data_IF_728319687542
#
_entry.id   IF_728319687542
#
_cell.length_a   1.000
_cell.length_b   1.000
_cell.length_c   1.000
_cell.angle_alpha   90.00
_cell.angle_beta   90.00
_cell.angle_gamma   90.00
#
_symmetry.space_group_name_H-M   'P 1'
#
loop_
_entity.id
_entity.type
_entity.pdbx_description
1 polymer ?
#
# COMPACT_ATOMS: atom_id res chain seq x y z
N UNK A 1 -9.50 -2.97 -36.70
CA UNK A 1 -9.37 -3.94 -35.55
C UNK A 1 -10.07 -3.89 -34.48
N UNK A 2 -11.16 -4.18 -33.95
CA UNK A 2 -12.02 -4.21 -33.26
C UNK A 2 -11.33 -4.52 -31.92
N UNK A 3 -10.21 -3.54 -31.02
CA UNK A 3 -10.01 -3.78 -29.98
C UNK A 3 -10.98 -4.77 -28.82
N UNK A 4 -10.57 -5.73 -28.11
CA UNK A 4 -11.31 -6.16 -27.05
C UNK A 4 -11.52 -5.44 -26.05
N UNK A 5 -11.82 -4.31 -25.88
CA UNK A 5 -11.91 -3.11 -25.14
C UNK A 5 -12.96 -3.31 -24.66
N UNK A 6 -13.17 -3.08 -22.96
CA UNK A 6 -14.09 -3.38 -21.98
C UNK A 6 -14.67 -1.60 -21.48
N UNK A 7 -16.05 -1.59 -21.78
CA UNK A 7 -16.30 -0.01 -21.56
C UNK A 7 -16.51 -0.15 -20.10
N UNK A 8 -15.66 0.90 -19.64
CA UNK A 8 -15.80 1.37 -18.19
C UNK A 8 -16.81 0.83 -17.34
N UNK A 9 -17.76 2.11 -18.01
CA UNK A 9 -19.16 2.56 -17.59
C UNK A 9 -20.16 1.00 -17.23
N UNK A 10 -20.28 0.28 -18.58
CA UNK A 10 -20.64 -1.30 -18.61
C UNK A 10 -19.94 -2.10 -17.91
N UNK A 11 -18.86 -2.09 -17.56
CA UNK A 11 -17.70 -2.76 -16.21
C UNK A 11 -18.22 -2.76 -15.06
N UNK A 12 -18.50 -1.46 -14.92
CA UNK A 12 -18.88 -1.00 -13.16
C UNK A 12 -20.54 -1.26 -13.26
N UNK A 13 -21.34 -1.00 -13.91
CA UNK A 13 -23.07 -1.38 -13.82
C UNK A 13 -22.98 -2.59 -13.13
N UNK A 14 -21.92 -4.00 -13.78
CA UNK A 14 -22.01 -5.15 -13.36
C UNK A 14 -21.77 -6.08 -12.13
N UNK A 15 -21.00 -4.87 -11.33
CA UNK A 15 -20.49 -5.11 -10.07
C UNK A 15 -21.71 -4.57 -8.56
N UNK A 16 -21.39 -5.52 -8.03
CA UNK A 16 -22.43 -5.46 -7.21
C UNK A 16 -21.91 -3.51 -5.88
N UNK A 17 -22.96 -3.15 -5.59
CA UNK A 17 -22.46 -1.75 -5.29
C UNK A 17 -23.05 -1.15 -3.57
N UNK A 18 -22.97 -2.72 -3.11
CA UNK A 18 -23.21 -2.97 -1.30
C UNK A 18 -21.80 -2.53 -1.44
N UNK A 19 -21.86 -1.59 0.11
CA UNK A 19 -20.74 -1.06 0.86
C UNK A 19 -19.93 -2.60 1.22
N UNK A 20 -18.43 -2.64 0.90
CA UNK A 20 -17.53 -3.40 0.74
C UNK A 20 -17.36 -3.69 2.60
N UNK A 21 -17.81 -4.77 2.72
CA UNK A 21 -17.53 -5.36 4.40
C UNK A 21 -16.12 -5.57 4.57
N UNK A 22 -15.74 -4.16 5.68
CA UNK A 22 -14.26 -3.99 5.86
C UNK A 22 -13.91 -5.19 6.86
N UNK A 23 -12.81 -6.08 6.97
CA UNK A 23 -12.18 -6.62 7.84
C UNK A 23 -11.69 -5.71 8.87
N UNK A 24 -11.82 -5.96 10.52
CA UNK A 24 -10.89 -5.54 11.55
C UNK A 24 -9.73 -6.02 11.38
N UNK A 25 -9.20 -4.77 11.46
CA UNK A 25 -7.57 -4.63 11.34
C UNK A 25 -6.56 -4.28 12.58
N UNK A 26 -5.97 -4.94 12.85
CA UNK A 26 -5.10 -4.72 14.21
C UNK A 26 -3.59 -4.39 13.90
N UNK A 27 -3.23 -3.30 14.47
CA UNK A 27 -2.17 -2.53 14.59
C UNK A 27 -1.04 -3.48 14.07
N UNK A 28 -0.79 -4.51 15.06
CA UNK A 28 0.02 -5.85 14.35
C UNK A 28 0.17 -6.64 13.45
N UNK A 29 -0.98 -6.24 12.54
CA UNK A 29 -1.33 -7.07 11.58
C UNK A 29 -0.45 -6.54 10.19
N UNK A 30 0.38 -7.82 9.78
CA UNK A 30 1.10 -7.52 7.99
C UNK A 30 0.34 -6.59 7.21
N UNK A 31 1.08 -5.35 7.20
CA UNK A 31 0.51 -4.71 5.51
C UNK A 31 1.67 -4.39 4.50
N UNK A 32 2.77 -4.79 4.66
CA UNK A 32 3.53 -5.01 3.56
C UNK A 32 4.54 -6.33 3.61
N UNK A 33 4.88 -6.59 2.09
CA UNK A 33 5.98 -7.33 2.04
C UNK A 33 7.02 -7.11 1.40
N UNK A 34 8.24 -6.97 1.71
CA UNK A 34 9.02 -6.09 1.15
C UNK A 34 10.06 -6.98 0.14
N UNK A 35 10.54 -7.47 -0.88
CA UNK A 35 11.45 -8.80 -1.36
C UNK A 35 12.74 -8.14 -1.38
N UNK A 36 13.68 -8.41 -0.96
CA UNK A 36 15.05 -8.30 -1.63
C UNK A 36 15.66 -9.26 -1.52
N UNK A 37 16.38 -9.24 -2.36
CA UNK A 37 18.12 -9.88 -3.39
C UNK A 37 18.05 -11.11 -2.44
N UNK A 38 18.50 -11.29 -1.50
CA UNK A 38 19.20 -12.08 -0.20
C UNK A 38 20.44 -12.44 -0.90
N UNK A 39 21.61 -12.66 -0.56
CA UNK A 39 22.90 -12.80 -0.22
C UNK A 39 22.97 -14.28 0.14
N UNK A 40 21.71 -15.43 -0.48
CA UNK A 40 21.87 -16.82 0.06
C UNK A 40 21.36 -17.28 -1.55
N UNK A 41 21.41 -16.85 -2.03
CA UNK A 41 20.45 -16.98 -3.97
C UNK A 41 18.61 -16.56 -3.86
N UNK A 42 18.13 -17.07 -3.04
CA UNK A 42 16.51 -16.73 -3.05
C UNK A 42 16.20 -15.59 -2.45
N UNK A 43 15.45 -14.47 -2.77
CA UNK A 43 14.75 -13.35 -2.26
C UNK A 43 14.25 -13.55 -1.45
N UNK A 44 14.49 -12.95 -0.06
CA UNK A 44 13.65 -12.85 1.22
C UNK A 44 12.60 -11.92 0.93
N UNK A 45 11.77 -12.21 2.02
CA UNK A 45 10.32 -11.44 1.94
C UNK A 45 10.53 -10.75 3.45
N UNK A 46 10.53 -9.50 3.65
CA UNK A 46 10.24 -8.61 4.98
C UNK A 46 8.49 -8.18 5.44
N UNK A 47 8.13 -8.79 6.51
CA UNK A 47 6.61 -8.43 6.44
C UNK A 47 7.06 -7.24 7.41
N UNK A 48 6.37 -6.56 7.31
CA UNK A 48 5.93 -5.14 8.24
C UNK A 48 5.04 -5.08 8.76
N UNK A 49 4.35 -4.64 9.76
CA UNK A 49 2.88 -4.16 10.36
C UNK A 49 2.59 -2.95 9.82
N UNK A 50 1.25 -2.51 10.38
CA UNK A 50 0.79 -1.42 9.98
C UNK A 50 1.86 -0.20 11.05
N UNK A 51 2.06 -0.98 12.31
CA UNK A 51 2.59 -0.40 13.36
C UNK A 51 4.13 -0.12 13.10
N UNK A 52 4.63 -1.08 12.26
CA UNK A 52 6.18 -0.69 11.82
C UNK A 52 6.12 0.55 10.89
N UNK A 53 5.35 0.46 10.55
CA UNK A 53 5.43 1.29 9.37
C UNK A 53 4.65 2.79 9.44
N UNK A 54 3.35 2.71 10.74
CA UNK A 54 2.91 4.09 10.95
C UNK A 54 4.10 4.81 11.80
N UNK A 55 4.98 3.82 12.82
CA UNK A 55 5.91 4.59 13.25
C UNK A 55 6.89 4.74 12.85
N UNK A 56 7.74 4.56 12.16
CA UNK A 56 8.45 4.69 10.87
C UNK A 56 8.00 6.07 10.80
N UNK A 57 7.15 5.88 10.08
CA UNK A 57 6.51 7.62 9.32
C UNK A 57 6.91 8.37 10.16
N UNK A 58 6.26 8.58 11.32
CA UNK A 58 6.44 9.14 12.88
C UNK A 58 7.99 9.67 12.93
N UNK A 59 8.49 8.82 14.10
CA UNK A 59 9.88 9.18 13.82
C UNK A 59 10.40 10.14 12.42
N UNK A 60 10.76 9.35 11.35
CA UNK A 60 10.93 10.71 10.31
C UNK A 60 10.49 11.67 10.13
N UNK A 61 9.22 11.86 10.21
CA UNK A 61 8.49 13.36 10.57
C UNK A 61 8.92 14.45 11.46
N UNK A 62 9.40 13.54 12.21
CA UNK A 62 9.90 14.36 13.58
C UNK A 62 11.37 14.74 13.58
N UNK A 63 12.09 13.65 12.90
CA UNK A 63 13.45 13.72 12.81
C UNK A 63 13.97 14.89 10.96
N UNK A 64 13.22 15.19 10.21
CA UNK A 64 12.73 15.46 9.54
C UNK A 64 12.19 16.61 9.28
N UNK A 65 11.73 17.05 10.20
CA UNK A 65 11.16 18.03 11.07
C UNK A 65 9.84 18.77 9.73
N UNK A 66 9.06 17.57 9.20
CA UNK A 66 8.00 17.83 8.36
C UNK A 66 6.90 18.73 8.70
N UNK A 67 6.62 19.71 7.75
CA UNK A 67 5.43 20.80 7.97
C UNK A 67 4.55 20.37 6.87
N UNK A 68 3.32 21.17 6.87
CA UNK A 68 2.46 21.37 6.02
C UNK A 68 2.81 22.20 4.72
N UNK A 69 4.21 23.16 5.03
CA UNK A 69 4.17 23.42 4.09
C UNK A 69 6.13 22.74 3.21
N UNK A 70 6.07 21.78 3.14
CA UNK A 70 6.64 20.77 2.48
C UNK A 70 5.84 20.12 1.25
N UNK A 71 6.90 19.92 0.26
CA UNK A 71 6.67 19.12 -0.79
C UNK A 71 7.42 17.98 -1.10
N UNK A 72 6.65 16.48 -0.66
CA UNK A 72 7.02 15.51 -1.18
C UNK A 72 7.27 15.04 -2.29
N UNK A 73 8.34 14.80 -2.98
CA UNK A 73 8.75 14.13 -4.21
C UNK A 73 8.62 13.28 -4.11
N UNK A 74 7.47 11.84 -4.90
CA UNK A 74 7.83 10.72 -5.04
C UNK A 74 8.30 10.31 -6.26
N UNK A 75 9.59 9.39 -6.07
CA UNK A 75 10.65 9.08 -7.06
C UNK A 75 9.77 7.46 -7.23
#
# INVERSE_FOLDING_TARGET
>A
EDTEETDYDLWLSRQDISPFQREVLDENDVCSLLYTSGTTGNPKGVMLTHRNNYLHALSTMHHLRVSDHDVLLHV
#
